data_IF_851726500750
#
_entry.id   IF_851726500750
#
_cell.length_a   1.000
_cell.length_b   1.000
_cell.length_c   1.000
_cell.angle_alpha   90.00
_cell.angle_beta   90.00
_cell.angle_gamma   90.00
#
_symmetry.space_group_name_H-M   'P 1'
#
loop_
_entity.id
_entity.type
_entity.pdbx_description
1 polymer ?
#
# COMPACT_ATOMS: atom_id res chain seq x y z
N UNK A 1 -19.17 -5.49 -6.15
CA UNK A 1 -18.85 -5.51 -5.01
C UNK A 1 -18.61 -3.93 -4.08
N UNK A 2 -19.54 -3.50 -3.75
CA UNK A 2 -19.25 -2.70 -3.10
C UNK A 2 -19.49 -2.54 -2.05
N UNK A 3 -18.41 -2.20 -0.73
CA UNK A 3 -18.01 -2.16 0.61
C UNK A 3 -18.67 -1.07 0.78
N UNK A 4 -19.54 -0.62 1.75
CA UNK A 4 -20.14 1.00 2.13
C UNK A 4 -19.00 1.23 2.73
N UNK A 5 -17.54 1.85 2.61
CA UNK A 5 -16.68 2.46 3.32
C UNK A 5 -17.38 3.97 3.97
N UNK A 6 -17.49 4.48 4.71
CA UNK A 6 -17.52 6.03 5.58
C UNK A 6 -17.55 6.99 4.43
N UNK A 7 -18.16 7.67 4.32
CA UNK A 7 -17.55 8.88 3.33
C UNK A 7 -16.29 9.52 3.67
N UNK A 8 -16.50 9.84 5.24
CA UNK A 8 -15.04 10.21 5.80
C UNK A 8 -13.99 9.70 5.08
N UNK A 9 -13.53 8.38 4.94
CA UNK A 9 -12.67 7.58 4.61
C UNK A 9 -12.31 7.48 2.88
N UNK A 10 -13.34 8.32 2.50
CA UNK A 10 -13.18 7.92 0.55
C UNK A 10 -11.80 8.57 0.17
N UNK A 11 -10.96 9.87 0.93
CA UNK A 11 -9.86 10.75 0.67
C UNK A 11 -9.03 9.84 0.79
N UNK A 12 -9.55 8.77 1.57
CA UNK A 12 -7.79 7.58 2.07
C UNK A 12 -7.44 6.62 0.88
N UNK A 13 -8.51 6.42 0.31
CA UNK A 13 -8.43 5.71 -0.96
C UNK A 13 -8.17 6.29 -2.54
N UNK A 14 -8.44 7.45 -2.18
CA UNK A 14 -8.09 8.22 -3.22
C UNK A 14 -6.42 8.06 -4.22
N UNK A 15 -6.38 7.45 -5.42
CA UNK A 15 -5.35 7.22 -5.95
C UNK A 15 -4.52 8.43 -6.33
N UNK A 16 -3.32 8.56 -6.01
CA UNK A 16 -2.50 9.62 -5.97
C UNK A 16 -2.16 10.37 -8.02
N UNK A 17 -1.89 10.82 -8.09
CA UNK A 17 -1.47 10.99 -9.64
C UNK A 17 -0.07 10.77 -10.22
N UNK A 18 0.36 10.62 -11.43
CA UNK A 18 1.88 10.06 -11.95
C UNK A 18 2.64 11.90 -11.47
N UNK A 19 1.85 12.86 -11.71
CA UNK A 19 2.40 14.19 -11.33
C UNK A 19 2.67 14.16 -9.58
N UNK A 20 1.58 13.92 -8.95
CA UNK A 20 2.12 14.30 -7.68
C UNK A 20 2.80 12.58 -7.07
N UNK A 21 3.23 11.97 -8.01
CA UNK A 21 3.80 10.73 -6.88
C UNK A 21 4.68 9.62 -8.20
N UNK A 22 6.42 9.26 -7.41
CA UNK A 22 7.18 8.76 -8.32
C UNK A 22 7.40 7.55 -7.81
N UNK A 23 7.17 6.28 -8.44
CA UNK A 23 7.88 5.17 -7.95
C UNK A 23 9.32 4.54 -8.11
N UNK A 24 9.99 4.91 -8.86
CA UNK A 24 11.57 4.84 -9.25
C UNK A 24 11.83 3.33 -9.92
N UNK A 25 10.71 3.03 -10.76
CA UNK A 25 10.22 1.63 -11.01
C UNK A 25 10.01 0.76 -10.23
N UNK A 26 10.06 0.90 -9.11
CA UNK A 26 9.97 -0.18 -8.19
C UNK A 26 8.19 -0.28 -8.22
N UNK A 27 8.11 -2.18 -8.66
CA UNK A 27 6.60 -2.51 -8.24
C UNK A 27 5.45 -2.30 -7.10
N UNK A 28 4.57 -2.74 -7.11
CA UNK A 28 3.58 -2.51 -5.95
C UNK A 28 3.85 -3.29 -5.40
N UNK A 29 4.07 -3.47 -3.86
CA UNK A 29 4.13 -4.06 -2.85
C UNK A 29 3.24 -4.12 -1.88
N UNK A 30 2.60 -5.42 -2.26
CA UNK A 30 1.71 -5.97 -1.07
C UNK A 30 1.66 -6.34 0.51
N UNK A 31 2.95 -6.26 0.46
CA UNK A 31 3.92 -6.19 2.21
C UNK A 31 4.77 -4.96 2.59
N UNK A 32 4.28 -3.92 1.89
CA UNK A 32 4.91 -2.61 2.15
C UNK A 32 4.23 -2.20 3.83
N UNK A 33 4.99 -1.70 4.40
CA UNK A 33 4.95 -1.05 5.97
C UNK A 33 3.65 -0.15 5.97
N UNK A 34 3.68 0.77 4.56
CA UNK A 34 2.85 1.73 4.19
C UNK A 34 1.30 1.38 3.67
N UNK A 35 1.39 -0.07 3.23
CA UNK A 35 0.37 -0.77 2.85
C UNK A 35 -1.08 -0.83 3.52
N UNK A 36 -1.97 -0.30 3.32
CA UNK A 36 -3.11 -0.94 4.55
C UNK A 36 -3.98 -2.11 4.78
N UNK A 37 -4.46 -2.63 5.67
CA UNK A 37 -4.62 -3.81 6.35
C UNK A 37 -6.02 -4.34 5.58
N UNK A 38 -6.21 -5.49 4.94
CA UNK A 38 -7.18 -6.05 4.18
C UNK A 38 -8.63 -5.59 5.02
N UNK A 39 -8.59 -5.53 6.36
CA UNK A 39 -9.48 -5.12 7.36
C UNK A 39 -9.41 -4.12 7.93
N UNK A 40 -10.27 -3.50 8.35
CA UNK A 40 -10.19 -2.11 9.70
C UNK A 40 -11.36 -2.56 10.47
N UNK A 41 -11.20 -1.85 11.78
CA UNK A 41 -12.03 -1.88 12.91
C UNK A 41 -13.50 -2.19 12.70
N UNK A 42 -14.01 -0.84 11.59
CA UNK A 42 -15.09 -0.49 11.18
C UNK A 42 -15.82 -1.24 10.12
N UNK A 43 -14.94 -2.41 9.28
CA UNK A 43 -15.24 -2.79 8.45
C UNK A 43 -16.51 -4.40 8.24
N UNK A 44 -16.79 -4.10 10.12
CA UNK A 44 -17.98 -5.72 10.33
C UNK A 44 -17.63 -6.97 9.95
N UNK A 45 -16.48 -7.30 9.70
CA UNK A 45 -15.39 -8.68 9.66
C UNK A 45 -15.72 -8.63 8.22
N UNK A 46 -16.04 -7.63 7.13
CA UNK A 46 -15.69 -7.70 5.47
C UNK A 46 -14.24 -6.98 4.95
N UNK A 47 -13.59 -7.63 4.13
CA UNK A 47 -12.30 -7.04 3.82
C UNK A 47 -12.79 -5.46 2.82
N UNK A 48 -12.17 -4.45 3.60
CA UNK A 48 -12.36 -3.05 2.74
C UNK A 48 -11.28 -2.96 1.65
N UNK A 49 -10.09 -3.80 1.55
CA UNK A 49 -9.71 -3.66 -0.14
C UNK A 49 -9.76 -5.54 -0.35
N UNK A 50 -9.71 -5.90 -1.85
CA UNK A 50 -9.26 -7.23 -2.03
C UNK A 50 -7.86 -7.13 -2.89
N UNK A 51 -7.13 -7.20 -2.72
CA UNK A 51 -5.82 -7.67 -3.69
C UNK A 51 -6.14 -7.88 -4.67
N UNK A 52 -5.55 -7.31 -5.80
CA UNK A 52 -6.25 -8.38 -7.02
C UNK A 52 -5.60 -9.66 -7.57
N UNK A 53 -4.54 -10.32 -6.85
CA UNK A 53 -3.89 -12.00 -6.93
C UNK A 53 -4.25 -11.91 -5.38
N UNK A 54 -5.24 -13.10 -4.96
CA UNK A 54 -6.46 -13.47 -3.74
C UNK A 54 -5.02 -13.96 -3.06
N UNK A 55 -3.38 -14.05 -3.11
CA UNK A 55 -2.48 -14.73 -2.45
C UNK A 55 -1.61 -14.10 -1.61
N UNK A 56 -2.16 -12.46 -1.51
CA UNK A 56 -1.41 -11.63 -1.11
C UNK A 56 -2.23 -10.84 0.29
N UNK A 57 -3.33 -11.71 0.54
CA UNK A 57 -4.48 -11.21 1.34
C UNK A 57 -4.31 -10.70 2.70
N UNK A 58 -3.15 -11.70 3.40
CA UNK A 58 -2.40 -11.62 4.41
C UNK A 58 -1.46 -11.37 4.23
N UNK A 59 -0.48 -10.78 3.32
CA UNK A 59 0.47 -10.29 3.43
C UNK A 59 0.49 -8.29 3.53
N UNK A 60 -0.55 -8.04 3.25
CA UNK A 60 -1.47 -6.13 3.53
C UNK A 60 -1.71 -6.06 4.57
N UNK A 61 -1.25 -5.02 5.24
CA UNK A 61 -1.13 -3.91 6.37
C UNK A 61 0.24 -5.00 7.73
N UNK A 62 1.13 -5.88 7.04
CA UNK A 62 2.40 -6.28 7.54
C UNK A 62 2.82 -4.80 8.49
N UNK A 63 3.48 -4.85 9.74
CA UNK A 63 3.93 -4.04 10.89
C UNK A 63 5.92 -3.80 9.92
N UNK A 64 5.95 -4.50 9.47
CA UNK A 64 7.25 -5.28 8.97
C UNK A 64 7.60 -3.96 7.19
N UNK A 65 9.00 -3.67 7.97
CA UNK A 65 9.49 -2.62 6.60
C UNK A 65 9.69 -3.79 5.77
N UNK A 66 9.55 -3.44 4.12
CA UNK A 66 9.83 -4.31 3.37
C UNK A 66 11.32 -3.90 2.46
N UNK A 67 11.89 -4.68 1.89
CA UNK A 67 12.81 -4.32 0.90
C UNK A 67 12.65 -3.26 -0.04
N UNK A 68 11.38 -3.16 -0.36
CA UNK A 68 10.89 -2.21 -1.99
C UNK A 68 10.88 -0.34 -0.78
N UNK A 69 10.69 -0.86 0.36
CA UNK A 69 10.06 0.35 1.26
C UNK A 69 11.48 1.30 1.26
N UNK A 70 12.53 0.63 1.91
CA UNK A 70 14.10 0.63 2.00
C UNK A 70 14.61 1.06 0.68
N UNK A 71 14.52 0.66 -0.31
CA UNK A 71 14.86 0.20 -1.85
C UNK A 71 14.33 1.76 -2.38
N UNK A 72 12.91 2.21 -2.21
CA UNK A 72 12.78 3.68 -2.46
C UNK A 72 12.83 4.69 -1.51
N UNK A 73 13.28 4.57 -0.56
CA UNK A 73 13.32 5.86 0.29
C UNK A 73 15.16 6.22 0.25
N UNK A 74 15.76 4.76 0.06
CA UNK A 74 17.36 5.28 -0.51
C UNK A 74 17.78 6.09 -2.13
N UNK A 75 16.16 5.21 -2.99
CA UNK A 75 16.24 5.92 -4.46
C UNK A 75 16.01 7.58 -4.24
N UNK A 76 14.94 7.45 -3.50
CA UNK A 76 14.50 8.96 -3.06
C UNK A 76 15.05 10.15 -2.37
N UNK A 77 16.15 9.64 -1.56
CA UNK A 77 17.18 10.10 -0.82
C UNK A 77 18.72 9.88 -0.95
N UNK A 78 18.97 9.39 -2.71
CA UNK A 78 20.47 9.41 -2.76
C UNK A 78 21.11 8.68 -2.05
N UNK A 79 20.70 7.46 -1.35
CA UNK A 79 21.56 6.48 -0.39
C UNK A 79 21.66 5.41 -0.80
N UNK A 80 21.05 5.22 -2.33
CA UNK A 80 21.79 3.98 -3.20
C UNK A 80 22.87 3.84 -3.71
N UNK A 81 23.30 3.18 -2.87
CA UNK A 81 25.08 2.93 -3.75
C UNK A 81 25.23 2.33 -5.27
N UNK A 82 26.03 3.16 -5.74
CA UNK A 82 26.96 2.60 -6.78
C UNK A 82 27.50 1.53 -7.01
N UNK A 83 27.19 0.39 -7.50
CA UNK A 83 28.24 -0.90 -7.79
C UNK A 83 29.60 -0.09 -8.29
#
# INVERSE_FOLDING_TARGET
MGVSLAKEYHDQFKKASEADNENFGIGYDYGSIMHYRRRSSGSKNKPLMVPADKKYGFTMGSGMISFSDISLVNELYSCKGTA
#
